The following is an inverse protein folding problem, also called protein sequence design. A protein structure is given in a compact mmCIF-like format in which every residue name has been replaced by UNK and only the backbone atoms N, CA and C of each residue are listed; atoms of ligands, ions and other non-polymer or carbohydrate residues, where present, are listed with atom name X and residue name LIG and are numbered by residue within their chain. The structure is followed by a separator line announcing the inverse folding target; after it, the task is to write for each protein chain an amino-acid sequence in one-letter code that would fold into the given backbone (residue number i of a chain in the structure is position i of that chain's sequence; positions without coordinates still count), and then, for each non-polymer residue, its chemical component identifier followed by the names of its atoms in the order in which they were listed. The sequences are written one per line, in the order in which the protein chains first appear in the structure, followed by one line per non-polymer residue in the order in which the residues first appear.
data_IF_215068452557
#
_entry.id   IF_215068452557
#
_cell.length_a   1.000
_cell.length_b   1.000
_cell.length_c   1.000
_cell.angle_alpha   90.00
_cell.angle_beta   90.00
_cell.angle_gamma   90.00
#
_symmetry.space_group_name_H-M   'P 1'
#
loop_
_entity.id
_entity.type
_entity.pdbx_description
1 polymer ?
#
# COMPACT_ATOMS: atom_id res chain seq x y z
N UNK A 1 -22.85 -9.05 13.53
CA UNK A 1 -21.25 -8.12 13.26
C UNK A 1 -20.46 -9.02 12.89
N UNK A 2 -20.29 -10.01 13.44
CA UNK A 2 -18.82 -11.02 12.67
C UNK A 2 -19.25 -11.07 11.09
N UNK A 3 -19.87 -11.71 10.94
CA UNK A 3 -20.51 -12.35 9.22
C UNK A 3 -20.29 -10.77 8.34
N UNK A 4 -20.67 -10.14 8.29
CA UNK A 4 -20.64 -8.61 7.77
C UNK A 4 -19.40 -8.09 7.27
N UNK A 5 -18.12 -8.22 9.01
CA UNK A 5 -16.84 -7.68 8.66
C UNK A 5 -16.12 -9.17 7.92
N UNK A 6 -16.59 -10.43 7.91
CA UNK A 6 -16.03 -11.61 7.42
C UNK A 6 -16.11 -11.11 5.70
N UNK A 7 -17.73 -10.81 5.60
CA UNK A 7 -17.79 -10.74 4.06
C UNK A 7 -17.16 -9.02 3.14
N UNK A 8 -16.83 -8.24 4.12
CA UNK A 8 -16.16 -7.28 3.55
C UNK A 8 -14.72 -7.72 3.38
N UNK A 9 -13.99 -8.51 4.20
CA UNK A 9 -12.91 -8.69 4.04
C UNK A 9 -12.60 -9.81 3.65
N UNK A 10 -13.60 -10.75 2.83
CA UNK A 10 -13.19 -11.69 1.65
C UNK A 10 -13.60 -11.12 -0.18
N UNK A 11 -14.42 -10.41 -0.15
CA UNK A 11 -14.58 -9.34 -1.44
C UNK A 11 -13.14 -8.46 -1.08
N UNK A 12 -12.53 -8.04 -0.02
CA UNK A 12 -11.30 -7.28 -0.79
C UNK A 12 -9.72 -8.03 -1.06
N UNK A 13 -10.14 -9.53 -0.55
CA UNK A 13 -8.66 -10.70 -0.66
C UNK A 13 -8.92 -11.12 -2.10
N UNK A 14 -9.92 -11.23 -3.12
CA UNK A 14 -10.02 -11.91 -4.03
C UNK A 14 -10.20 -10.54 -5.08
N UNK A 15 -9.16 -10.21 -5.42
CA UNK A 15 -8.94 -9.23 -6.76
C UNK A 15 -8.26 -10.61 -7.93
N UNK A 16 -8.81 -10.94 -8.65
CA UNK A 16 -8.73 -11.90 -9.90
C UNK A 16 -7.72 -11.32 -10.17
N UNK A 17 -6.05 -12.74 -10.05
CA UNK A 17 -4.93 -12.03 -10.88
C UNK A 17 -5.18 -12.33 -11.96
N UNK A 18 -5.21 -11.31 -12.99
CA UNK A 18 -5.05 -11.10 -14.30
C UNK A 18 -3.49 -11.55 -14.74
N UNK A 19 -3.51 -12.57 -15.31
CA UNK A 19 -2.12 -13.64 -15.72
C UNK A 19 -1.22 -12.48 -16.38
N UNK A 20 -0.29 -12.10 -16.44
CA UNK A 20 1.08 -11.99 -17.03
C UNK A 20 0.38 -11.39 -18.79
N UNK A 21 1.10 -10.09 -18.89
CA UNK A 21 1.21 -9.24 -20.18
C UNK A 21 3.23 -8.53 -20.00
N UNK A 22 3.56 -8.76 -20.77
CA UNK A 22 5.35 -8.76 -20.53
C UNK A 22 5.26 -6.59 -20.39
N UNK A 23 6.25 -6.65 -19.50
CA UNK A 23 6.23 -5.04 -19.58
C UNK A 23 6.23 -3.91 -20.24
N UNK A 24 5.64 -3.12 -20.37
CA UNK A 24 6.22 -2.27 -21.32
C UNK A 24 7.59 -1.43 -21.54
N UNK A 25 7.98 -1.10 -22.42
CA UNK A 25 9.26 -0.55 -22.26
C UNK A 25 9.72 0.60 -21.46
N UNK A 26 8.36 1.38 -21.10
CA UNK A 26 7.65 2.60 -20.39
C UNK A 26 7.98 2.26 -18.71
N UNK A 27 8.75 2.32 -18.22
CA UNK A 27 8.76 1.67 -16.85
C UNK A 27 7.79 2.32 -16.05
N UNK A 28 6.72 1.30 -15.72
CA UNK A 28 5.37 1.75 -14.94
C UNK A 28 5.94 2.38 -13.61
N UNK A 29 5.36 3.65 -12.90
CA UNK A 29 5.28 3.86 -12.09
C UNK A 29 3.88 4.04 -11.34
N UNK A 30 4.09 2.80 -10.23
CA UNK A 30 3.00 2.31 -9.19
C UNK A 30 2.75 3.91 -8.82
N UNK A 31 3.55 4.52 -7.82
CA UNK A 31 3.88 5.42 -7.01
C UNK A 31 2.94 6.57 -7.97
N UNK A 32 3.20 7.46 -8.58
CA UNK A 32 2.80 8.47 -9.63
C UNK A 32 1.28 7.82 -10.38
N UNK A 33 1.08 6.45 -10.30
CA UNK A 33 -0.39 6.10 -11.00
C UNK A 33 -1.60 6.36 -9.99
N UNK A 34 -1.05 5.85 -8.42
CA UNK A 34 -1.95 5.84 -7.04
C UNK A 34 -1.91 7.32 -6.94
N UNK A 35 -0.61 8.15 -7.08
CA UNK A 35 -1.08 9.62 -6.70
C UNK A 35 -1.84 10.41 -8.05
N UNK A 36 -2.05 10.12 -8.78
CA UNK A 36 -3.10 10.43 -10.10
C UNK A 36 -4.13 9.79 -9.58
N UNK A 37 -4.23 8.73 -9.47
CA UNK A 37 -6.15 7.95 -9.33
C UNK A 37 -6.75 8.76 -7.56
N UNK A 38 -5.70 9.16 -6.63
CA UNK A 38 -6.22 9.62 -5.42
C UNK A 38 -6.68 11.32 -5.77
N UNK A 39 -6.12 11.82 -6.96
CA UNK A 39 -6.45 13.41 -7.11
C UNK A 39 -7.66 13.40 -7.83
N UNK A 40 -7.63 12.70 -8.96
CA UNK A 40 -8.86 12.29 -10.15
C UNK A 40 -10.04 11.96 -9.47
N UNK A 41 -9.89 11.05 -8.39
CA UNK A 41 -11.02 10.93 -7.29
C UNK A 41 -11.71 11.67 -6.17
N UNK A 42 -10.91 13.45 -5.97
CA UNK A 42 -10.87 13.71 -5.27
C UNK A 42 -10.84 13.27 -3.52
N UNK A 43 -9.87 12.18 -3.49
CA UNK A 43 -9.16 12.03 -1.71
C UNK A 43 -8.55 13.29 -0.87
N UNK A 44 -8.77 13.01 0.16
CA UNK A 44 -8.18 14.47 0.53
C UNK A 44 -6.50 14.23 0.44
N UNK A 45 -6.21 15.69 0.37
CA UNK A 45 -4.38 16.10 -0.18
C UNK A 45 -3.49 14.88 1.14
N UNK A 46 -2.84 14.40 0.56
CA UNK A 46 -1.70 13.37 0.87
C UNK A 46 -0.60 14.33 1.19
N UNK A 47 0.44 14.21 1.73
CA UNK A 47 1.84 13.78 1.82
C UNK A 47 2.77 12.57 1.50
N UNK A 48 3.62 12.30 0.89
CA UNK A 48 4.67 11.80 0.07
C UNK A 48 6.17 11.71 1.30
N UNK A 49 6.69 10.73 0.86
CA UNK A 49 7.81 9.78 1.94
C UNK A 49 7.66 10.78 2.99
N UNK A 50 6.46 10.60 3.74
CA UNK A 50 6.52 11.38 5.70
C UNK A 50 7.26 10.65 6.21
N UNK A 51 7.93 10.65 7.00
CA UNK A 51 9.07 10.17 8.13
C UNK A 51 8.03 10.27 9.17
N UNK A 52 7.86 9.28 10.11
CA UNK A 52 6.75 8.78 10.85
C UNK A 52 7.63 8.31 12.55
N UNK A 53 8.64 8.36 12.09
CA UNK A 53 9.75 7.71 13.61
C UNK A 53 10.66 8.81 13.64
N UNK A 54 10.83 9.84 13.59
CA UNK A 54 12.21 10.77 13.58
C UNK A 54 12.29 10.81 15.20
N UNK A 55 11.13 11.13 16.19
CA UNK A 55 10.92 11.08 17.43
C UNK A 55 11.68 9.99 18.16
N UNK A 56 11.74 8.69 17.58
CA UNK A 56 12.82 7.66 18.20
C UNK A 56 14.01 7.05 18.02
N UNK A 57 14.95 8.42 16.55
CA UNK A 57 15.74 8.06 15.73
C UNK A 57 15.84 7.49 14.84
N UNK A 58 14.47 7.12 13.54
CA UNK A 58 14.73 6.22 13.16
C UNK A 58 14.31 7.42 11.84
N UNK A 59 14.92 6.51 10.27
CA UNK A 59 14.40 7.36 9.27
C UNK A 59 13.62 6.33 8.10
N UNK A 60 12.55 5.70 9.19
CA UNK A 60 11.42 5.15 8.56
C UNK A 60 10.64 5.97 8.05
N UNK A 61 9.96 5.83 6.32
CA UNK A 61 9.49 7.00 5.83
C UNK A 61 7.78 6.07 4.98
N UNK A 62 6.95 6.87 5.17
CA UNK A 62 5.82 6.50 4.20
C UNK A 62 5.97 6.65 3.31
N UNK A 63 5.55 6.15 1.76
CA UNK A 63 5.23 6.32 0.28
C UNK A 63 4.17 7.61 0.40
N UNK A 64 2.70 7.42 1.50
CA UNK A 64 1.84 8.35 1.22
C UNK A 64 1.55 8.33 2.37
N UNK A 65 0.87 9.26 3.07
CA UNK A 65 -0.13 9.43 4.46
C UNK A 65 -0.63 10.58 4.11
N UNK A 66 -2.15 10.49 5.37
CA UNK A 66 -3.21 11.19 5.32
C UNK A 66 -2.85 11.32 6.79
N UNK A 67 -1.76 12.23 7.42
CA UNK A 67 -1.52 12.70 8.50
C UNK A 67 -2.75 12.68 9.91
N UNK A 68 -3.50 13.51 9.04
CA UNK A 68 -5.00 13.78 9.81
C UNK A 68 -5.91 12.30 10.36
N UNK A 69 -5.90 11.87 9.39
CA UNK A 69 -6.33 10.52 9.33
C UNK A 69 -5.71 9.47 10.30
N UNK A 70 -4.19 9.38 10.44
CA UNK A 70 -3.11 8.64 10.74
C UNK A 70 -3.07 7.45 9.85
N UNK A 71 -3.72 7.65 8.64
CA UNK A 71 -3.71 6.79 7.50
C UNK A 71 -2.10 6.83 6.39
N UNK A 72 -1.93 5.70 6.21
CA UNK A 72 -0.45 5.48 4.97
C UNK A 72 -0.66 4.63 4.12
N UNK A 73 0.10 4.60 3.17
CA UNK A 73 0.35 3.67 2.12
C UNK A 73 1.91 3.35 1.29
N UNK A 74 2.09 2.09 1.73
CA UNK A 74 3.13 2.02 1.27
C UNK A 74 3.12 1.22 0.07
N UNK A 75 3.39 1.40 -1.01
CA UNK A 75 3.74 0.73 -2.24
C UNK A 75 4.79 -0.22 -2.46
N UNK A 76 4.56 -1.54 -2.85
CA UNK A 76 5.71 -2.81 -2.69
C UNK A 76 5.87 -2.77 -3.89
N UNK A 77 7.51 -2.78 -4.01
CA UNK A 77 8.13 -2.78 -5.41
C UNK A 77 8.25 -4.94 -5.55
N UNK A 78 7.54 -5.48 -6.02
CA UNK A 78 7.77 -7.03 -6.04
C UNK A 78 8.78 -7.02 -7.26
N UNK A 79 9.71 -7.43 -7.43
CA UNK A 79 10.28 -7.94 -8.78
C UNK A 79 10.44 -9.61 -8.41
N UNK A 80 9.24 -9.84 -9.87
CA UNK A 80 9.62 -11.47 -9.88
C UNK A 80 10.47 -11.52 -11.04
N UNK A 81 11.08 -12.62 -10.70
CA UNK A 81 12.55 -13.07 -11.46
C UNK A 81 12.55 -14.79 -11.69
N UNK A 82 12.76 -15.39 -13.04
CA UNK A 82 13.01 -16.79 -13.20
C UNK A 82 13.92 -17.03 -12.81
N UNK A 83 14.37 -18.26 -11.61
CA UNK A 83 15.19 -18.94 -11.71
C UNK A 83 15.15 -20.62 -11.80
N UNK A 84 16.03 -21.09 -12.07
CA UNK A 84 15.78 -22.97 -12.28
C UNK A 84 14.54 -23.03 -12.88
N UNK A 85 14.11 -22.38 -13.74
CA UNK A 85 12.26 -22.49 -14.47
C UNK A 85 11.25 -22.85 -13.47
N UNK A 86 11.57 -21.70 -12.40
CA UNK A 86 10.33 -21.14 -11.17
C UNK A 86 10.38 -19.86 -11.15
N UNK A 87 9.19 -19.31 -10.68
CA UNK A 87 9.26 -17.48 -10.47
C UNK A 87 9.61 -17.97 -8.69
N UNK A 88 9.95 -16.78 -8.46
CA UNK A 88 11.07 -16.38 -7.41
C UNK A 88 10.84 -15.01 -6.98
N UNK A 89 10.76 -14.41 -5.95
CA UNK A 89 10.18 -13.55 -5.41
C UNK A 89 11.34 -12.63 -5.13
N UNK A 90 12.17 -11.53 -5.83
CA UNK A 90 13.07 -10.70 -5.28
C UNK A 90 12.72 -9.55 -4.77
N UNK A 91 13.73 -8.40 -4.47
CA UNK A 91 13.80 -7.50 -4.00
C UNK A 91 14.06 -7.01 -2.20
N UNK A 92 14.11 -5.67 -2.34
CA UNK A 92 15.28 -5.47 -0.58
C UNK A 92 14.43 -6.83 0.52
N UNK A 93 12.91 -7.00 0.02
CA UNK A 93 12.52 -7.76 1.23
C UNK A 93 12.42 -9.36 1.14
N UNK A 94 13.84 -9.51 0.36
CA UNK A 94 13.73 -10.94 0.19
C UNK A 94 14.79 -11.81 1.00
N UNK A 95 15.30 -10.86 1.47
CA UNK A 95 16.15 -11.46 2.69
C UNK A 95 15.57 -11.40 4.18
N UNK A 96 15.90 -12.72 5.41
CA UNK A 96 15.70 -12.38 6.66
C UNK A 96 15.51 -11.11 7.05
N UNK A 97 16.70 -10.05 7.21
CA UNK A 97 17.45 -9.39 7.75
C UNK A 97 16.30 -8.01 7.42
N UNK A 98 16.11 -7.95 5.85
CA UNK A 98 14.79 -7.31 5.41
C UNK A 98 13.38 -6.97 5.62
N UNK A 99 13.26 -8.60 6.37
CA UNK A 99 11.81 -8.78 6.84
C UNK A 99 11.48 -8.70 7.92
N UNK A 100 12.74 -8.85 8.76
CA UNK A 100 13.10 -8.36 10.20
C UNK A 100 12.67 -6.57 10.69
N UNK A 101 13.31 -6.62 9.92
CA UNK A 101 13.30 -4.61 9.88
C UNK A 101 11.62 -4.21 8.94
N UNK A 102 11.28 -4.53 8.41
CA UNK A 102 10.10 -4.64 8.03
C UNK A 102 8.65 -4.75 9.04
N UNK A 103 9.33 -5.58 9.85
CA UNK A 103 8.10 -6.38 10.97
C UNK A 103 8.44 -5.15 12.22
N UNK A 104 9.81 -4.74 12.73
CA UNK A 104 9.86 -3.87 13.33
C UNK A 104 9.28 -2.62 13.05
N UNK A 105 9.50 -1.78 11.56
CA UNK A 105 8.78 -0.87 11.31
C UNK A 105 7.47 -0.79 11.18
N UNK A 106 6.62 -1.58 10.86
CA UNK A 106 5.44 -2.00 10.69
C UNK A 106 4.72 -1.91 12.12
N UNK A 107 5.25 -2.60 12.97
CA UNK A 107 4.93 -2.70 14.57
C UNK A 107 5.04 -1.54 15.30
N UNK A 108 5.90 -0.41 14.83
CA UNK A 108 6.33 0.78 15.17
C UNK A 108 5.84 1.73 15.05
N UNK A 109 4.93 1.82 13.14
CA UNK A 109 3.94 2.25 13.01
C UNK A 109 2.64 2.29 13.77
N UNK A 110 1.66 0.80 14.17
CA UNK A 110 0.99 1.08 14.52
C UNK A 110 0.95 1.28 15.78
N UNK A 111 2.27 1.32 17.06
CA UNK A 111 2.51 1.85 18.20
C UNK A 111 2.03 3.05 18.02
N UNK A 112 2.39 3.82 17.03
CA UNK A 112 2.07 4.89 17.12
C UNK A 112 1.08 5.39 16.53
N UNK A 113 -0.18 4.80 16.53
CA UNK A 113 -1.16 4.75 15.84
C UNK A 113 -1.61 4.63 14.26
N UNK A 114 -0.48 4.50 13.85
CA UNK A 114 -0.95 4.71 12.59
C UNK A 114 -1.38 3.21 11.57
N UNK A 115 -2.33 3.27 10.69
CA UNK A 115 -3.08 2.45 9.83
C UNK A 115 -2.32 2.38 8.43
N UNK A 116 -1.10 1.63 8.05
CA UNK A 116 -0.71 1.37 7.24
C UNK A 116 -1.50 0.63 6.55
N UNK A 117 -1.83 0.63 4.88
CA UNK A 117 -1.81 0.20 3.69
C UNK A 117 -1.08 -0.14 2.90
N UNK A 118 -0.75 -1.75 2.73
CA UNK A 118 0.02 -1.85 2.04
C UNK A 118 -0.28 -2.46 0.22
N UNK A 119 0.19 -2.17 -0.76
CA UNK A 119 -0.22 -2.61 -1.94
C UNK A 119 1.36 -2.72 -2.79
N UNK A 120 0.82 -4.18 -3.30
CA UNK A 120 1.63 -4.17 -4.82
C UNK A 120 0.84 -3.47 -5.72
N UNK A 121 2.26 -3.74 -6.82
CA UNK A 121 1.66 -2.43 -8.06
C UNK A 121 0.64 -2.98 -9.43
N UNK A 122 -0.15 -4.13 -9.00
CA UNK A 122 -1.42 -4.64 -9.44
C UNK A 122 -2.16 -4.18 -8.56
N UNK A 123 -2.55 -4.12 -7.97
CA UNK A 123 -3.44 -3.59 -6.65
C UNK A 123 -3.52 -1.81 -7.05
N UNK A 124 -2.56 -1.67 -7.43
CA UNK A 124 -2.93 0.14 -7.88
C UNK A 124 -3.69 0.04 -9.29
N UNK A 125 -2.78 -0.66 -10.45
CA UNK A 125 -3.36 -0.78 -11.55
C UNK A 125 -4.95 -1.10 -11.95
N UNK A 126 -5.47 -2.12 -10.81
CA UNK A 126 -6.57 -2.60 -11.30
C UNK A 126 -7.72 -1.24 -10.13
N UNK A 127 -7.04 -0.20 -9.58
CA UNK A 127 -8.19 0.65 -8.49
C UNK A 127 -8.38 0.12 -7.44
N UNK A 128 -7.92 -1.14 -7.03
CA UNK A 128 -8.07 -1.75 -5.82
C UNK A 128 -7.60 -1.33 -4.68
N UNK A 129 -6.60 -0.98 -5.05
CA UNK A 129 -5.47 -0.19 -3.86
C UNK A 129 -6.35 1.70 -3.71
N UNK A 130 -6.90 1.90 -4.24
CA UNK A 130 -7.29 3.25 -4.15
C UNK A 130 -9.15 2.99 -3.45
N UNK A 131 -9.60 1.94 -4.28
CA UNK A 131 -11.16 1.19 -3.07
C UNK A 131 -10.61 1.55 -1.97
N UNK A 132 -9.46 1.07 -1.65
CA UNK A 132 -9.14 0.22 0.00
C UNK A 132 -9.52 1.69 0.81
N UNK A 133 -7.95 2.38 0.28
CA UNK A 133 -7.68 3.65 0.36
C UNK A 133 -8.94 4.68 1.12
N UNK A 134 -9.94 4.76 -0.13
CA UNK A 134 -11.48 5.05 0.23
C UNK A 134 -12.07 5.01 1.29
N UNK A 135 -12.26 3.86 1.62
CA UNK A 135 -13.33 3.13 2.49
C UNK A 135 -12.13 3.40 3.84
N UNK A 136 -10.75 3.45 3.71
CA UNK A 136 -10.04 3.38 5.28
C UNK A 136 -10.14 4.94 5.72
N UNK A 137 -10.17 5.86 5.00
CA UNK A 137 -10.40 7.74 4.75
C UNK A 137 -12.34 7.78 5.24
N UNK A 138 -12.94 7.17 4.74
CA UNK A 138 -14.06 7.06 5.15
C UNK A 138 -14.74 6.61 6.57
N UNK A 139 -14.13 5.68 6.71
CA UNK A 139 -13.97 4.87 8.25
C UNK A 139 -13.48 5.90 9.40
N UNK A 140 -12.42 6.79 8.64
CA UNK A 140 -11.96 7.86 9.79
C UNK A 140 -12.29 8.93 9.57
N UNK A 141 -13.70 9.38 8.89
CA UNK A 141 -14.75 10.45 9.40
C UNK A 141 -14.35 11.49 7.43
N UNK A 142 -13.65 10.91 6.67
CA UNK A 142 -13.46 11.47 5.24
C UNK A 142 -15.26 11.14 4.91
N UNK A 143 -15.39 12.80 4.20
CA UNK A 143 -16.51 12.44 3.99
C UNK A 143 -16.29 13.15 2.05
N UNK A 144 -16.59 12.00 1.26
CA UNK A 144 -16.47 13.11 0.00
C UNK A 144 -17.00 14.15 -0.57
N UNK A 145 -16.82 14.90 -0.79
CA UNK A 145 -17.43 16.06 -1.03
C UNK A 145 -18.84 15.59 -2.48
N UNK A 146 -19.77 15.70 -2.65
CA UNK A 146 -20.54 16.17 -3.43
C UNK A 146 -20.72 16.71 -4.34
#
# INVERSE_FOLDING_TARGET
MKRRLEAIVQDDLVGEHAAGLAAPKDRYDAEDDFAQQCRFNQLPAFEREVFFAQQIGRKWRFDFAWPKFMIAVEIEGIVMFKSGGQWQMGGAHGSIKGFKEDCIKYNTAALLGWTVLRFEQSMVRSDHALGIAKRMLARRGWKQKS
#
